data_IF_320157608961
#
_entry.id   IF_320157608961
#
_cell.length_a   1.000
_cell.length_b   1.000
_cell.length_c   1.000
_cell.angle_alpha   90.00
_cell.angle_beta   90.00
_cell.angle_gamma   90.00
#
_symmetry.space_group_name_H-M   'P 1'
#
loop_
_entity.id
_entity.type
_entity.pdbx_description
1 polymer ?
#
# COMPACT_ATOMS: atom_id res chain seq x y z
N UNK A 1 -32.01 34.11 51.56
CA UNK A 1 -30.55 33.11 51.40
C UNK A 1 -31.17 31.69 51.88
N UNK A 2 -31.23 30.78 50.93
CA UNK A 2 -31.01 29.83 51.35
C UNK A 2 -30.64 28.37 50.85
N UNK A 3 -29.87 28.40 50.03
CA UNK A 3 -28.87 27.41 49.11
C UNK A 3 -29.18 26.21 49.50
N UNK A 4 -29.95 25.28 48.81
CA UNK A 4 -29.52 23.54 49.04
C UNK A 4 -30.05 23.30 47.80
N UNK A 5 -28.29 22.52 47.68
CA UNK A 5 -28.36 21.37 46.44
C UNK A 5 -29.07 19.93 47.07
N UNK A 6 -29.91 19.41 45.63
CA UNK A 6 -30.08 18.56 45.70
C UNK A 6 -28.88 17.39 45.56
N UNK A 7 -29.03 16.38 46.76
CA UNK A 7 -28.28 14.62 46.41
C UNK A 7 -28.50 13.93 45.36
N UNK A 8 -27.20 13.60 44.74
CA UNK A 8 -27.16 12.73 43.77
C UNK A 8 -27.60 11.59 43.84
N UNK A 9 -27.62 11.08 45.50
CA UNK A 9 -27.98 9.38 45.82
C UNK A 9 -29.15 9.05 45.75
N UNK A 10 -30.11 9.98 45.15
CA UNK A 10 -31.79 9.64 45.06
C UNK A 10 -31.96 9.01 43.59
N UNK A 11 -30.93 9.07 42.64
CA UNK A 11 -31.39 8.73 41.40
C UNK A 11 -30.80 7.20 41.16
N UNK A 12 -30.67 6.32 42.15
CA UNK A 12 -30.17 4.82 41.84
C UNK A 12 -31.16 4.28 42.54
N UNK A 13 -31.91 4.51 43.20
CA UNK A 13 -32.66 3.44 43.58
C UNK A 13 -34.09 3.24 43.36
N UNK A 14 -33.98 3.82 41.91
CA UNK A 14 -35.53 4.13 41.49
C UNK A 14 -35.94 3.06 39.74
N UNK A 15 -34.68 2.23 39.57
CA UNK A 15 -35.09 1.18 38.86
C UNK A 15 -35.04 -0.22 38.83
N UNK A 16 -35.16 -0.27 39.81
CA UNK A 16 -35.45 -1.80 40.54
C UNK A 16 -36.62 -2.91 40.24
N UNK A 17 -37.44 -2.08 40.04
CA UNK A 17 -38.50 -2.81 40.20
C UNK A 17 -39.54 -3.02 38.94
N UNK A 18 -39.54 -3.66 37.95
CA UNK A 18 -40.14 -3.99 36.94
C UNK A 18 -39.82 -4.54 35.90
N UNK A 19 -40.79 -5.75 35.16
CA UNK A 19 -40.09 -6.54 34.45
C UNK A 19 -39.27 -7.29 34.31
N UNK A 20 -39.01 -8.42 35.03
CA UNK A 20 -38.40 -9.73 34.90
C UNK A 20 -38.71 -10.30 32.96
N UNK A 21 -38.26 -9.73 32.32
CA UNK A 21 -38.17 -10.71 30.90
C UNK A 21 -36.51 -10.37 30.55
N UNK A 22 -36.47 -11.77 30.50
CA UNK A 22 -34.65 -12.06 30.17
C UNK A 22 -34.15 -11.73 28.73
N UNK A 23 -33.37 -10.19 29.09
CA UNK A 23 -32.70 -10.06 28.90
C UNK A 23 -31.21 -11.02 28.77
N UNK A 24 -31.83 -11.97 27.93
CA UNK A 24 -30.97 -13.23 27.57
C UNK A 24 -29.61 -12.23 26.77
N UNK A 25 -28.23 -12.12 27.61
CA UNK A 25 -27.26 -11.51 26.47
C UNK A 25 -26.77 -12.36 25.51
N UNK A 26 -27.94 -11.79 24.37
CA UNK A 26 -27.23 -12.53 23.10
C UNK A 26 -26.19 -12.19 22.98
N UNK A 27 -25.13 -12.94 23.05
CA UNK A 27 -23.28 -12.08 22.32
C UNK A 27 -23.96 -11.15 21.40
N UNK A 28 -23.43 -10.11 21.36
CA UNK A 28 -23.57 -9.11 20.20
C UNK A 28 -22.89 -9.70 19.03
N UNK A 29 -23.98 -10.09 18.32
CA UNK A 29 -23.39 -10.16 16.89
C UNK A 29 -22.94 -9.23 16.10
N UNK A 30 -21.13 -9.49 16.64
CA UNK A 30 -19.93 -8.56 15.70
C UNK A 30 -20.65 -9.55 14.73
N UNK A 31 -21.08 -8.50 13.69
CA UNK A 31 -21.04 -9.27 12.18
C UNK A 31 -19.57 -9.41 11.97
N UNK A 32 -19.06 -10.48 11.62
CA UNK A 32 -17.42 -10.24 11.09
C UNK A 32 -17.44 -9.58 9.81
N UNK A 33 -16.87 -8.68 10.04
CA UNK A 33 -16.80 -7.61 8.72
C UNK A 33 -16.01 -9.06 7.24
N UNK A 34 -16.82 -8.80 6.33
CA UNK A 34 -16.96 -9.64 5.70
C UNK A 34 -15.00 -9.57 4.93
N UNK A 35 -14.37 -10.73 3.98
CA UNK A 35 -13.60 -10.39 3.96
C UNK A 35 -13.38 -9.11 3.28
N UNK A 36 -12.07 -8.86 3.49
CA UNK A 36 -11.57 -7.22 2.74
C UNK A 36 -11.13 -7.25 1.45
N UNK A 37 -11.83 -7.18 0.79
CA UNK A 37 -11.56 -7.04 -0.67
C UNK A 37 -10.98 -5.87 -1.64
N UNK A 38 -9.87 -5.96 -1.52
CA UNK A 38 -8.84 -5.04 -2.53
C UNK A 38 -8.46 -5.36 -3.98
N UNK A 39 -8.72 -4.09 -4.58
CA UNK A 39 -8.19 -4.70 -6.08
C UNK A 39 -6.87 -3.56 -6.48
N UNK A 40 -5.96 -4.15 -6.64
CA UNK A 40 -4.77 -4.06 -7.41
C UNK A 40 -4.58 -4.00 -8.52
N UNK A 41 -4.00 -3.18 -9.18
CA UNK A 41 -2.97 -3.10 -10.67
C UNK A 41 -1.72 -2.99 -10.25
N UNK A 42 -0.99 -3.81 -11.39
CA UNK A 42 0.34 -3.79 -12.09
C UNK A 42 0.80 -2.90 -13.04
N UNK A 43 2.06 -2.75 -13.37
CA UNK A 43 2.53 -1.65 -13.89
C UNK A 43 3.07 -2.41 -15.56
N UNK A 44 2.59 -3.74 -15.01
CA UNK A 44 3.23 -4.59 -16.49
C UNK A 44 1.84 -5.57 -17.27
N UNK A 45 2.54 -6.11 -18.45
CA UNK A 45 1.30 -6.91 -19.11
C UNK A 45 1.15 -7.97 -18.17
N UNK A 46 0.20 -8.78 -18.78
CA UNK A 46 -0.11 -9.70 -17.81
C UNK A 46 0.30 -11.24 -17.92
N UNK A 47 1.55 -11.39 -19.85
CA UNK A 47 2.64 -12.10 -19.55
C UNK A 47 4.11 -11.57 -19.11
N UNK A 48 4.24 -10.43 -18.21
CA UNK A 48 5.22 -10.20 -17.59
C UNK A 48 5.57 -10.80 -16.11
N UNK A 49 6.89 -11.10 -16.07
CA UNK A 49 7.75 -11.61 -14.85
C UNK A 49 7.55 -10.97 -13.59
N UNK A 50 7.08 -9.91 -13.80
CA UNK A 50 6.80 -8.78 -12.87
C UNK A 50 5.29 -8.78 -12.87
N UNK A 51 4.69 -8.93 -13.71
CA UNK A 51 3.23 -9.69 -13.80
C UNK A 51 3.21 -10.70 -12.05
N UNK A 52 3.59 -11.56 -12.73
CA UNK A 52 3.58 -13.17 -12.09
C UNK A 52 4.06 -12.96 -10.60
N UNK A 53 4.92 -11.96 -9.96
CA UNK A 53 5.71 -11.34 -8.90
C UNK A 53 3.99 -10.75 -8.30
N UNK A 54 3.41 -9.58 -8.93
CA UNK A 54 2.64 -8.91 -8.35
C UNK A 54 1.51 -10.52 -7.74
N UNK A 55 1.50 -11.00 -8.44
CA UNK A 55 0.38 -12.48 -8.70
C UNK A 55 0.69 -13.06 -7.47
N UNK A 56 2.07 -13.58 -7.04
CA UNK A 56 2.61 -14.23 -6.09
C UNK A 56 2.83 -13.59 -4.61
N UNK A 57 2.73 -12.10 -4.96
CA UNK A 57 2.76 -11.56 -3.79
C UNK A 57 1.07 -11.59 -2.67
N UNK A 58 0.16 -11.21 -4.02
CA UNK A 58 -1.29 -11.37 -3.32
C UNK A 58 -1.82 -12.38 -3.21
N UNK A 59 -1.05 -13.85 -3.74
CA UNK A 59 -1.36 -15.15 -3.27
C UNK A 59 -1.15 -15.45 -1.74
N UNK A 60 0.22 -15.25 -1.37
CA UNK A 60 0.63 -15.40 -0.47
C UNK A 60 0.46 -14.56 0.54
N UNK A 61 -0.08 -13.47 0.65
CA UNK A 61 -1.23 -12.71 1.38
C UNK A 61 -2.45 -13.12 1.78
N UNK A 62 -3.03 -13.38 0.31
CA UNK A 62 -4.82 -14.01 0.60
C UNK A 62 -4.60 -15.64 1.58
N UNK A 63 -3.49 -16.25 1.03
CA UNK A 63 -3.44 -17.67 1.55
C UNK A 63 -2.89 -17.53 2.80
N UNK A 64 -2.09 -16.69 3.61
CA UNK A 64 -2.07 -16.12 5.23
C UNK A 64 -2.76 -15.78 6.31
N UNK A 65 -3.62 -14.88 5.13
CA UNK A 65 -4.95 -14.17 6.01
C UNK A 65 -5.98 -14.82 5.76
N UNK A 66 -5.37 -16.17 6.02
CA UNK A 66 -7.11 -17.51 5.61
C UNK A 66 -8.15 -17.05 4.82
N UNK A 67 -8.30 -15.91 3.52
CA UNK A 67 -9.03 -15.51 3.10
C UNK A 67 -9.47 -14.20 3.67
N UNK A 68 -9.41 -13.79 4.75
CA UNK A 68 -10.16 -12.51 5.95
C UNK A 68 -9.41 -10.91 5.17
N UNK A 69 -8.62 -11.10 4.10
CA UNK A 69 -8.10 -9.99 3.32
C UNK A 69 -8.08 -10.92 1.91
N UNK A 70 -8.30 -10.29 0.82
CA UNK A 70 -8.45 -10.84 -0.26
C UNK A 70 -8.04 -9.94 -1.39
N UNK A 71 -7.14 -9.79 -1.81
CA UNK A 71 -6.17 -9.47 -3.16
C UNK A 71 -6.61 -9.28 -4.37
N UNK A 72 -7.16 -8.59 -5.49
CA UNK A 72 -6.98 -9.19 -6.82
C UNK A 72 -6.06 -8.37 -7.41
N UNK A 73 -5.47 -8.79 -8.58
CA UNK A 73 -4.04 -8.41 -9.37
C UNK A 73 -4.60 -8.01 -10.80
N UNK A 74 -4.65 -6.88 -11.47
CA UNK A 74 -5.06 -6.76 -12.51
C UNK A 74 -3.81 -6.64 -13.35
N UNK A 75 -3.52 -6.53 -14.56
CA UNK A 75 -2.69 -6.22 -15.41
C UNK A 75 -2.45 -4.68 -15.75
N UNK A 76 -1.59 -4.40 -16.28
CA UNK A 76 -1.66 -2.63 -16.93
C UNK A 76 -2.41 -2.41 -17.85
N UNK A 77 -3.04 -1.32 -17.35
CA UNK A 77 -4.30 -0.78 -18.57
C UNK A 77 -5.67 -1.46 -18.11
N UNK A 78 -5.84 -1.93 -17.28
CA UNK A 78 -7.16 -2.36 -16.75
C UNK A 78 -7.90 -1.43 -16.43
N UNK A 79 -7.67 -0.93 -15.73
CA UNK A 79 -8.28 0.14 -14.92
C UNK A 79 -7.73 1.45 -14.85
N UNK A 80 -6.38 1.80 -15.33
CA UNK A 80 -5.50 3.07 -15.51
C UNK A 80 -4.50 2.76 -16.39
N UNK A 81 -4.29 3.26 -17.35
CA UNK A 81 -2.58 3.66 -18.06
C UNK A 81 -1.74 3.05 -16.95
N UNK A 82 -0.44 2.71 -17.17
CA UNK A 82 0.51 2.20 -16.12
C UNK A 82 1.04 3.15 -15.43
N UNK A 83 1.83 4.08 -16.03
CA UNK A 83 2.04 5.40 -15.51
C UNK A 83 0.99 6.01 -15.08
N UNK A 84 -0.37 5.62 -14.56
CA UNK A 84 -1.42 6.41 -13.71
C UNK A 84 -1.52 5.72 -12.30
N UNK A 85 -0.88 4.56 -12.09
CA UNK A 85 -0.63 3.87 -10.83
C UNK A 85 -0.78 4.89 -9.19
N UNK A 86 0.09 5.17 -9.36
CA UNK A 86 0.19 6.41 -7.80
C UNK A 86 -0.54 7.11 -7.76
N UNK A 87 -1.45 7.97 -8.66
CA UNK A 87 -2.93 8.37 -8.57
C UNK A 87 -3.77 8.06 -8.50
N UNK A 88 -4.12 6.91 -9.41
CA UNK A 88 -5.07 6.06 -8.92
C UNK A 88 -5.31 5.42 -7.87
N UNK A 89 -4.09 4.58 -6.95
CA UNK A 89 -3.95 4.57 -5.12
C UNK A 89 -4.39 5.86 -4.70
N UNK A 90 -3.18 7.06 -4.71
CA UNK A 90 -3.67 8.03 -3.89
C UNK A 90 -5.18 8.40 -3.99
N UNK A 91 -5.68 8.43 -4.84
CA UNK A 91 -7.68 9.05 -5.02
C UNK A 91 -8.38 7.66 -4.31
N UNK A 92 -7.82 6.16 -4.15
CA UNK A 92 -9.13 5.39 -4.02
C UNK A 92 -9.55 4.60 -4.76
N UNK A 93 -8.84 4.76 -6.49
CA UNK A 93 -9.21 4.35 -7.48
C UNK A 93 -9.29 2.81 -7.60
N UNK A 94 -8.22 2.21 -6.66
CA UNK A 94 -7.35 1.22 -6.71
C UNK A 94 -6.88 1.49 -4.78
N UNK A 95 -6.87 -0.04 -4.72
CA UNK A 95 -7.00 0.08 -3.25
C UNK A 95 -5.17 -0.03 -3.36
N UNK A 96 -4.81 -0.68 -3.95
CA UNK A 96 -3.17 -0.86 -4.22
C UNK A 96 -2.46 -0.98 -5.58
N UNK A 97 -1.33 -1.14 -5.41
CA UNK A 97 -1.21 -1.67 -6.91
C UNK A 97 0.33 -2.11 -6.74
N UNK A 98 1.23 -2.51 -7.99
CA UNK A 98 2.85 -3.16 -7.64
C UNK A 98 3.43 -2.74 -9.12
N UNK A 99 4.40 -2.18 -8.68
CA UNK A 99 5.52 -1.30 -9.81
C UNK A 99 6.95 -0.62 -9.60
N UNK A 100 7.27 0.09 -10.41
CA UNK A 100 8.97 0.58 -9.77
C UNK A 100 8.13 2.06 -9.43
N UNK A 101 9.02 2.35 -7.91
CA UNK A 101 8.91 3.73 -7.59
C UNK A 101 9.70 5.08 -8.28
N UNK A 102 10.55 4.42 -9.62
CA UNK A 102 10.77 5.08 -10.59
C UNK A 102 9.95 5.84 -12.09
N UNK A 103 9.01 5.13 -11.99
CA UNK A 103 8.27 5.79 -12.77
C UNK A 103 7.41 6.80 -12.47
N UNK A 104 7.13 7.05 -11.43
CA UNK A 104 6.71 8.45 -10.94
C UNK A 104 7.88 9.41 -10.81
N UNK A 105 9.34 9.52 -11.39
CA UNK A 105 10.29 10.91 -11.26
C UNK A 105 9.48 11.74 -12.19
N UNK A 106 8.19 11.78 -13.21
CA UNK A 106 7.68 12.81 -13.70
C UNK A 106 6.98 13.79 -12.48
N UNK A 107 6.49 13.22 -11.53
CA UNK A 107 5.85 13.74 -10.32
C UNK A 107 6.99 14.22 -9.32
N UNK A 108 7.72 13.55 -9.22
CA UNK A 108 9.03 14.12 -8.02
C UNK A 108 10.09 13.91 -8.56
N UNK A 109 11.19 14.46 -9.00
CA UNK A 109 12.57 13.46 -9.55
C UNK A 109 13.47 12.81 -8.65
N UNK A 110 13.10 13.43 -7.57
CA UNK A 110 13.64 12.75 -6.44
C UNK A 110 13.40 11.17 -6.45
N UNK A 111 12.54 10.99 -7.14
CA UNK A 111 12.04 9.39 -7.00
C UNK A 111 12.66 8.34 -8.32
N UNK A 112 13.28 9.17 -8.62
CA UNK A 112 14.89 8.36 -9.41
C UNK A 112 15.71 7.40 -8.79
N UNK A 113 15.98 8.12 -7.76
CA UNK A 113 16.79 7.75 -6.83
C UNK A 113 16.45 6.44 -5.97
N UNK A 114 14.93 5.72 -5.99
CA UNK A 114 14.69 4.42 -5.73
C UNK A 114 14.57 3.55 -6.89
N UNK A 115 15.56 4.30 -7.86
CA UNK A 115 15.68 2.90 -9.45
C UNK A 115 16.73 3.43 -10.08
N UNK A 116 16.30 3.48 -11.81
CA UNK A 116 17.56 4.23 -13.02
C UNK A 116 18.51 4.98 -12.00
N UNK A 117 18.58 5.11 -11.19
CA UNK A 117 19.77 6.10 -10.88
C UNK A 117 20.90 5.53 -11.76
N UNK A 118 21.71 6.52 -12.17
CA UNK A 118 23.15 6.06 -12.43
C UNK A 118 23.79 5.28 -11.56
N UNK A 119 24.26 4.53 -11.96
CA UNK A 119 24.79 3.33 -11.36
C UNK A 119 25.97 3.01 -10.50
N UNK A 120 26.43 4.23 -9.78
CA UNK A 120 27.61 4.24 -9.33
C UNK A 120 27.65 4.23 -7.80
N UNK A 121 26.51 4.22 -7.25
CA UNK A 121 26.31 4.02 -6.28
C UNK A 121 25.97 2.81 -5.04
N UNK A 122 25.14 2.72 -5.08
CA UNK A 122 24.29 1.15 -4.56
C UNK A 122 23.94 0.05 -5.56
N UNK A 123 24.40 -0.93 -5.04
CA UNK A 123 23.89 -1.60 -5.83
C UNK A 123 21.95 -2.24 -5.12
N UNK A 124 21.45 -3.28 -5.92
CA UNK A 124 20.08 -3.31 -5.58
C UNK A 124 19.48 -3.93 -3.93
N UNK A 125 20.98 -4.69 -3.44
CA UNK A 125 20.62 -4.95 -1.93
C UNK A 125 20.88 -3.82 -1.04
N UNK A 126 22.11 -3.03 -1.92
CA UNK A 126 22.11 -1.71 -0.57
C UNK A 126 21.17 -1.09 -0.66
N UNK A 127 20.44 -0.86 -2.14
CA UNK A 127 19.46 0.01 -1.92
C UNK A 127 17.99 0.02 -0.78
N UNK A 128 17.90 -1.50 -1.05
CA UNK A 128 16.97 -1.85 0.06
C UNK A 128 17.27 -2.17 1.08
N UNK A 129 18.58 -2.23 1.63
CA UNK A 129 18.79 -2.26 2.87
C UNK A 129 18.92 -0.78 3.36
N UNK A 130 19.10 0.15 2.61
CA UNK A 130 19.23 1.72 2.84
C UNK A 130 17.83 2.21 3.31
N UNK A 131 16.61 1.72 2.02
CA UNK A 131 15.17 1.75 2.38
C UNK A 131 14.63 1.83 4.06
N UNK A 132 14.92 0.55 4.04
CA UNK A 132 14.55 -0.38 5.09
C UNK A 132 15.16 -0.08 6.27
N UNK A 133 16.64 0.39 6.66
CA UNK A 133 17.64 0.67 7.65
C UNK A 133 18.22 1.98 7.45
N UNK A 134 18.41 2.64 7.19
CA UNK A 134 19.15 3.71 6.27
C UNK A 134 18.58 4.75 6.07
N UNK A 135 17.40 5.24 6.16
CA UNK A 135 16.02 6.50 6.54
C UNK A 135 15.76 6.52 5.25
N UNK A 136 16.04 5.78 4.24
CA UNK A 136 15.20 5.67 2.66
C UNK A 136 13.50 5.37 3.30
N UNK A 137 13.22 4.46 3.91
CA UNK A 137 11.64 5.19 4.09
C UNK A 137 10.88 6.79 4.36
N UNK A 138 11.99 7.31 5.58
CA UNK A 138 11.32 8.49 5.77
C UNK A 138 11.71 9.44 4.54
N UNK A 139 12.63 9.41 3.73
CA UNK A 139 12.51 9.91 2.68
C UNK A 139 11.23 9.86 1.53
N UNK A 140 11.29 8.52 1.47
CA UNK A 140 10.48 8.13 0.61
C UNK A 140 9.08 8.91 0.97
N UNK A 141 8.43 8.59 2.45
CA UNK A 141 7.21 9.48 2.99
C UNK A 141 6.91 10.85 2.55
N UNK A 142 8.62 11.53 2.75
CA UNK A 142 8.26 13.29 2.51
C UNK A 142 8.21 13.35 1.04
N UNK A 143 8.74 12.36 0.24
CA UNK A 143 8.89 13.06 -1.12
C UNK A 143 6.97 12.73 -1.15
N UNK A 144 6.49 11.69 -0.90
CA UNK A 144 4.95 11.53 -1.54
C UNK A 144 4.13 12.67 -1.00
N UNK A 145 4.33 12.82 0.44
CA UNK A 145 3.75 14.17 0.75
C UNK A 145 4.10 15.44 0.31
N UNK A 146 4.99 15.57 -0.26
CA UNK A 146 5.29 16.74 -1.32
C UNK A 146 4.65 17.11 -2.17
N UNK A 147 4.06 15.82 -3.22
CA UNK A 147 3.42 15.47 -4.13
C UNK A 147 1.68 15.39 -4.12
N UNK A 148 1.41 15.20 -2.49
CA UNK A 148 0.38 15.21 -1.95
C UNK A 148 -0.01 13.60 -2.09
N UNK A 149 0.57 12.72 -2.83
CA UNK A 149 0.67 11.35 -2.79
C UNK A 149 0.20 10.48 -1.34
N UNK A 150 -0.73 10.04 -1.11
CA UNK A 150 -1.38 9.51 -0.32
C UNK A 150 -1.31 7.55 -0.47
N UNK A 151 -0.17 6.99 -0.19
CA UNK A 151 0.52 5.87 -0.38
C UNK A 151 1.57 5.19 0.77
N UNK A 152 1.46 4.21 0.51
CA UNK A 152 2.55 3.70 1.38
C UNK A 152 3.24 2.67 0.67
N UNK A 153 4.20 2.68 0.21
CA UNK A 153 5.18 1.81 -0.64
C UNK A 153 5.63 0.91 0.04
N UNK A 154 5.96 -0.45 -0.38
CA UNK A 154 6.74 -1.15 0.26
C UNK A 154 7.85 -2.29 -0.37
N UNK A 155 9.11 -1.32 -0.72
CA UNK A 155 10.39 -2.35 -1.39
C UNK A 155 10.55 -3.83 -1.15
N UNK A 156 10.22 -4.54 -1.81
CA UNK A 156 10.58 -5.91 -1.46
C UNK A 156 11.69 -6.91 -2.40
N UNK A 157 11.61 -5.98 -3.67
CA UNK A 157 12.53 -7.19 -4.78
C UNK A 157 13.27 -5.91 -5.27
N UNK A 158 14.71 -6.62 -4.75
CA UNK A 158 15.91 -5.89 -5.35
C UNK A 158 16.45 -6.43 -6.73
N UNK A 159 16.02 -5.48 -7.49
CA UNK A 159 16.05 -5.89 -9.54
C UNK A 159 17.83 -5.22 -9.62
N UNK A 160 18.54 -6.21 -9.59
CA UNK A 160 20.05 -6.69 -10.21
C UNK A 160 20.16 -5.71 -11.53
N UNK A 161 21.34 -4.93 -11.58
CA UNK A 161 21.82 -4.37 -13.24
C UNK A 161 21.10 -4.92 -14.28
N UNK A 162 20.39 -3.87 -14.81
CA UNK A 162 20.23 -4.12 -15.89
C UNK A 162 20.60 -4.29 -17.23
N UNK A 163 20.87 -5.04 -18.65
CA UNK A 163 21.82 -4.48 -19.52
C UNK A 163 21.22 -3.60 -19.91
N UNK A 164 22.17 -3.19 -20.28
CA UNK A 164 22.14 -1.56 -21.58
C UNK A 164 21.34 -1.48 -22.71
N UNK A 165 20.67 -2.45 -23.09
CA UNK A 165 19.70 -2.28 -24.21
C UNK A 165 20.00 -3.67 -25.16
N UNK A 166 19.10 -3.41 -26.19
CA UNK A 166 19.47 -4.60 -27.24
C UNK A 166 19.56 -3.51 -28.52
N UNK A 167 21.21 -3.92 -29.26
CA UNK A 167 21.32 -2.60 -30.10
C UNK A 167 21.45 -3.66 -31.42
N UNK A 168 21.10 -3.28 -32.60
CA UNK A 168 21.48 -4.08 -33.86
C UNK A 168 23.07 -3.91 -34.11
N UNK A 169 23.69 -3.40 -33.78
CA UNK A 169 25.01 -3.18 -34.49
C UNK A 169 25.74 -2.76 -32.84
N UNK A 170 26.76 -2.53 -32.99
CA UNK A 170 27.90 -2.99 -32.10
C UNK A 170 28.10 -0.91 -31.68
N UNK A 171 27.94 -0.96 -30.66
CA UNK A 171 28.20 0.85 -29.60
C UNK A 171 29.98 0.27 -28.96
N UNK A 172 30.62 1.56 -29.78
CA UNK A 172 31.89 1.68 -29.50
C UNK A 172 32.24 3.10 -29.68
N UNK A 173 31.39 3.97 -29.95
CA UNK A 173 31.96 5.80 -29.34
C UNK A 173 30.18 6.48 -29.04
N UNK A 174 30.17 7.28 -28.73
CA UNK A 174 29.46 8.22 -28.50
C UNK A 174 28.64 8.19 -29.77
N UNK A 175 28.70 8.84 -30.66
CA UNK A 175 28.29 8.74 -31.91
C UNK A 175 27.39 7.25 -32.79
N UNK A 176 27.75 6.32 -32.35
CA UNK A 176 27.13 4.88 -32.27
C UNK A 176 25.59 4.95 -32.34
#
# INVERSE_FOLDING_TARGET
MSNQQPSRRKFLTGAAAATSAATLGFPAIVKAQGPISMRWQSTWPSKDIFHEYALDYARKVNDMTGGDLRIEVLPAGAVVPAFGLLDAVSKGTLDGGHGVLVYHYGKQNALALWGSSPAFGMDANMLLSWHKYGGGKELLTKLYNSIGANVVSFPYGPMFTQPLGWFKKPITKPDD
#
